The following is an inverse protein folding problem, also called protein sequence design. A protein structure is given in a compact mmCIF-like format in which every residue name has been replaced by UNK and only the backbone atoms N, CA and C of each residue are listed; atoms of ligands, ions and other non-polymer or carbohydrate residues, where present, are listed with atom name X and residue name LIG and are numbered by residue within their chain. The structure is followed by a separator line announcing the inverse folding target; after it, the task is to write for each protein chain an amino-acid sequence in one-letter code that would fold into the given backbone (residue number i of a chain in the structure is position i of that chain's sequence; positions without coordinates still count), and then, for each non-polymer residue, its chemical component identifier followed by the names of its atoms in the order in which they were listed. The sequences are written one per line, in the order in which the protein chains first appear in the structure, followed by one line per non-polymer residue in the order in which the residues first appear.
data_IF_624312639109
#
_entry.id   IF_624312639109
#
_cell.length_a   1.000
_cell.length_b   1.000
_cell.length_c   1.000
_cell.angle_alpha   90.00
_cell.angle_beta   90.00
_cell.angle_gamma   90.00
#
_symmetry.space_group_name_H-M   'P 1'
#
loop_
_entity.id
_entity.type
_entity.pdbx_description
1 polymer ?
#
# COMPACT_ATOMS: atom_id res chain seq x y z
N UNK A 1 -1.47 17.73 7.55
CA UNK A 1 -0.25 17.43 6.21
C UNK A 1 0.86 16.36 6.24
N UNK A 2 1.57 17.06 7.34
CA UNK A 2 3.01 16.59 6.81
C UNK A 2 3.29 14.92 8.12
N UNK A 3 2.64 15.05 8.95
CA UNK A 3 3.14 14.24 9.95
C UNK A 3 2.87 12.68 9.53
N UNK A 4 1.31 12.52 8.46
CA UNK A 4 1.08 11.15 8.12
C UNK A 4 2.17 10.89 6.98
N UNK A 5 2.70 12.05 5.88
CA UNK A 5 3.55 11.71 5.05
C UNK A 5 4.85 11.16 5.28
N UNK A 6 5.33 11.69 6.54
CA UNK A 6 6.52 11.83 7.52
C UNK A 6 6.54 10.25 7.77
N UNK A 7 5.46 9.71 7.78
CA UNK A 7 5.30 8.02 8.85
C UNK A 7 5.62 7.24 7.89
N UNK A 8 4.75 7.47 6.70
CA UNK A 8 5.18 6.57 5.58
C UNK A 8 6.18 6.49 4.93
N UNK A 9 6.97 7.97 4.99
CA UNK A 9 8.63 7.94 4.47
C UNK A 9 9.39 7.05 5.37
N UNK A 10 8.95 6.96 6.95
CA UNK A 10 9.80 5.94 8.10
C UNK A 10 9.46 4.44 7.66
N UNK A 11 8.01 4.50 7.58
CA UNK A 11 7.99 2.87 7.44
C UNK A 11 8.26 2.44 5.87
N UNK A 12 9.50 2.82 4.87
CA UNK A 12 10.51 2.44 4.11
C UNK A 12 11.28 1.94 4.93
N UNK A 13 11.79 2.35 5.86
CA UNK A 13 12.82 1.29 6.61
C UNK A 13 12.35 0.20 7.19
N UNK A 14 11.17 -0.31 7.61
CA UNK A 14 10.62 -1.17 8.19
C UNK A 14 10.89 -2.34 7.26
N UNK A 15 10.66 -1.94 5.90
CA UNK A 15 10.57 -2.71 4.24
C UNK A 15 12.38 -2.88 4.16
N UNK A 16 13.16 -1.98 4.17
CA UNK A 16 14.45 -1.73 4.29
C UNK A 16 15.27 -2.61 4.91
N UNK A 17 14.76 -2.83 6.73
CA UNK A 17 15.47 -3.70 7.15
C UNK A 17 14.86 -5.58 7.07
N UNK A 18 13.43 -5.39 6.86
CA UNK A 18 13.11 -6.86 6.11
C UNK A 18 14.09 -7.60 5.06
N UNK A 19 14.14 -6.90 4.56
CA UNK A 19 15.03 -6.89 3.23
C UNK A 19 16.37 -7.15 3.12
N UNK A 20 17.29 -6.63 4.24
CA UNK A 20 18.03 -6.78 4.69
C UNK A 20 18.54 -8.35 5.86
N UNK A 21 17.11 -8.54 5.87
CA UNK A 21 17.57 -9.76 6.62
C UNK A 21 16.90 -10.77 5.90
N UNK A 22 16.13 -10.91 5.20
CA UNK A 22 15.92 -12.18 4.04
C UNK A 22 16.73 -11.98 2.81
N UNK A 23 17.76 -11.29 2.33
CA UNK A 23 18.51 -11.44 1.22
C UNK A 23 19.79 -12.86 1.92
N UNK A 24 20.50 -12.34 2.43
CA UNK A 24 21.30 -13.59 3.22
C UNK A 24 20.63 -15.35 3.09
N UNK A 25 19.20 -15.19 3.05
CA UNK A 25 18.66 -16.16 2.85
C UNK A 25 18.40 -16.72 1.47
N UNK A 26 18.06 -15.93 0.89
CA UNK A 26 17.78 -16.07 -0.59
C UNK A 26 19.21 -16.65 -1.31
N UNK A 27 19.99 -15.79 -1.16
CA UNK A 27 21.65 -15.84 -1.78
C UNK A 27 21.86 -17.18 -1.75
N UNK A 28 21.60 -17.76 -0.30
CA UNK A 28 21.78 -19.01 0.20
C UNK A 28 23.19 -19.27 1.47
N UNK A 29 23.65 -17.78 1.77
CA UNK A 29 24.62 -17.66 2.87
C UNK A 29 24.30 -18.52 4.30
N UNK A 30 22.96 -18.29 4.36
CA UNK A 30 22.00 -18.91 5.41
C UNK A 30 21.71 -20.26 4.72
N UNK A 31 21.46 -21.38 5.04
CA UNK A 31 20.69 -22.31 4.61
C UNK A 31 20.04 -23.13 6.06
N UNK A 32 18.83 -23.59 5.76
CA UNK A 32 18.06 -24.23 6.83
C UNK A 32 18.08 -25.77 6.39
N UNK A 33 18.45 -25.99 5.42
CA UNK A 33 18.67 -27.53 4.76
C UNK A 33 19.83 -27.48 3.74
N UNK A 34 20.69 -28.90 3.46
CA UNK A 34 21.39 -29.45 2.76
C UNK A 34 21.30 -28.51 0.86
N UNK A 35 20.06 -28.21 0.93
CA UNK A 35 19.29 -28.09 -0.99
C UNK A 35 20.44 -26.66 -1.27
N UNK A 36 20.74 -26.85 -2.58
CA UNK A 36 21.51 -25.91 -3.71
C UNK A 36 20.84 -24.91 -3.96
N UNK A 37 19.08 -25.18 -3.89
CA UNK A 37 18.16 -24.04 -4.82
C UNK A 37 18.11 -22.97 -3.82
N UNK A 38 17.99 -22.07 -4.76
CA UNK A 38 17.66 -20.91 -3.53
C UNK A 38 16.09 -20.88 -3.69
N UNK A 39 15.79 -20.61 -2.18
CA UNK A 39 14.22 -20.61 -1.73
C UNK A 39 13.79 -19.32 -2.53
N UNK A 40 13.43 -18.82 -3.76
CA UNK A 40 12.26 -17.36 -3.54
C UNK A 40 10.79 -17.55 -4.43
N UNK A 41 9.99 -17.91 -3.08
CA UNK A 41 8.83 -17.66 -3.42
C UNK A 41 7.72 -16.73 -2.64
N UNK A 42 6.96 -16.13 -3.56
CA UNK A 42 5.77 -15.14 -2.53
C UNK A 42 4.54 -15.88 -2.17
N UNK A 43 4.47 -16.86 -2.53
CA UNK A 43 3.30 -17.63 -2.39
C UNK A 43 3.65 -19.19 -2.76
N UNK A 44 3.33 -20.06 -1.72
CA UNK A 44 3.24 -21.59 -1.51
C UNK A 44 2.18 -22.50 -0.89
N UNK A 45 1.32 -22.87 -1.60
CA UNK A 45 0.36 -23.83 -0.91
C UNK A 45 0.03 -25.39 -1.25
N UNK A 46 0.13 -25.77 -0.04
CA UNK A 46 0.04 -27.22 0.32
C UNK A 46 -1.04 -28.20 -0.37
N UNK A 47 -1.85 -27.51 -1.12
CA UNK A 47 -2.74 -28.11 -1.94
C UNK A 47 -2.29 -28.58 -3.20
N UNK A 48 -1.34 -27.99 -3.41
CA UNK A 48 -0.85 -28.12 -5.45
C UNK A 48 0.44 -28.79 -4.70
N UNK A 49 0.38 -29.87 -5.96
CA UNK A 49 1.72 -30.84 -5.54
C UNK A 49 2.71 -30.62 -6.43
N UNK A 50 3.16 -29.04 -7.30
CA UNK A 50 3.86 -28.73 -7.52
C UNK A 50 4.54 -28.20 -6.12
N UNK A 51 3.65 -27.01 -5.40
CA UNK A 51 3.82 -26.12 -4.37
C UNK A 51 4.45 -27.03 -3.27
N UNK A 52 4.66 -28.19 -2.89
CA UNK A 52 4.35 -28.93 -1.99
C UNK A 52 6.35 -28.99 -1.83
N UNK A 53 6.55 -29.17 -2.92
CA UNK A 53 8.49 -29.56 -2.95
C UNK A 53 8.99 -28.22 -2.09
N UNK A 54 8.24 -27.07 -2.41
CA UNK A 54 9.21 -25.60 -2.04
C UNK A 54 8.49 -25.32 -0.57
N UNK A 55 8.17 -25.91 0.31
CA UNK A 55 7.72 -25.79 1.62
C UNK A 55 8.90 -26.66 2.18
N UNK A 56 9.32 -25.98 3.28
CA UNK A 56 10.55 -26.42 4.22
C UNK A 56 9.93 -27.06 5.39
N UNK A 57 9.71 -28.19 5.75
CA UNK A 57 9.39 -29.02 7.47
C UNK A 57 10.56 -28.52 8.07
N UNK A 58 10.23 -27.38 8.99
CA UNK A 58 11.46 -26.95 10.26
C UNK A 58 11.01 -27.77 11.47
N UNK A 59 11.74 -28.98 11.90
CA UNK A 59 11.41 -29.25 12.90
C UNK A 59 11.25 -29.03 14.26
N UNK A 60 12.60 -28.05 14.71
CA UNK A 60 12.62 -27.02 15.68
C UNK A 60 12.83 -25.82 15.39
N UNK A 61 12.13 -24.85 16.24
CA UNK A 61 12.61 -23.35 16.07
C UNK A 61 13.71 -23.31 16.31
N UNK A 62 14.35 -22.30 15.42
CA UNK A 62 15.95 -21.80 15.42
C UNK A 62 15.80 -19.83 15.63
N UNK A 63 16.90 -19.36 16.30
CA UNK A 63 17.10 -17.83 16.00
C UNK A 63 16.92 -17.52 14.85
N UNK A 64 17.48 -17.96 13.98
CA UNK A 64 17.58 -17.57 11.99
C UNK A 64 15.77 -18.06 11.62
N UNK A 65 15.05 -19.23 12.13
CA UNK A 65 13.57 -18.88 11.72
C UNK A 65 12.57 -17.97 12.46
N UNK A 66 12.82 -17.64 13.69
CA UNK A 66 12.33 -16.34 14.05
C UNK A 66 12.57 -14.89 13.47
N UNK A 67 13.82 -14.62 13.06
CA UNK A 67 14.13 -13.73 12.35
C UNK A 67 13.73 -13.68 11.04
N UNK A 68 13.89 -14.50 10.31
CA UNK A 68 13.00 -14.48 9.44
C UNK A 68 11.77 -14.33 9.16
N UNK A 69 10.73 -14.82 10.22
CA UNK A 69 9.45 -14.74 10.60
C UNK A 69 9.19 -13.32 10.95
N UNK A 70 10.12 -13.10 11.20
CA UNK A 70 10.10 -11.30 12.14
C UNK A 70 10.38 -10.40 10.80
N UNK A 71 10.99 -10.46 9.92
CA UNK A 71 11.30 -9.96 8.28
C UNK A 71 10.30 -10.17 7.69
N UNK A 72 9.90 -11.20 7.26
CA UNK A 72 8.55 -11.12 6.36
C UNK A 72 7.35 -10.40 6.83
N UNK A 73 7.10 -10.67 8.73
CA UNK A 73 6.28 -9.61 8.86
C UNK A 73 6.30 -8.16 8.88
N UNK A 74 7.44 -7.55 8.84
CA UNK A 74 7.98 -6.73 8.57
C UNK A 74 7.34 -5.82 7.05
N UNK A 75 7.91 -6.87 5.94
CA UNK A 75 7.54 -6.68 4.47
C UNK A 75 6.11 -6.53 4.33
N UNK A 76 5.47 -7.75 4.86
CA UNK A 76 3.75 -7.64 4.59
C UNK A 76 3.34 -6.26 5.30
N UNK A 77 3.87 -6.17 6.47
CA UNK A 77 2.92 -4.82 7.48
C UNK A 77 3.45 -3.65 6.49
N UNK A 78 4.22 -3.23 6.20
CA UNK A 78 4.67 -2.57 5.30
C UNK A 78 3.91 -2.55 3.84
N UNK A 79 3.98 -3.71 3.11
CA UNK A 79 3.21 -3.76 1.68
C UNK A 79 1.51 -3.57 2.16
N UNK A 80 1.23 -3.55 2.64
CA UNK A 80 -0.32 -3.28 3.62
C UNK A 80 -0.55 -2.21 4.03
N UNK A 81 0.70 -1.38 4.57
CA UNK A 81 0.29 0.06 5.09
C UNK A 81 1.00 1.09 3.81
N UNK A 82 1.44 0.98 2.96
CA UNK A 82 1.32 1.50 1.38
C UNK A 82 -0.13 1.12 1.08
N UNK A 83 -0.72 -0.15 1.24
CA UNK A 83 -1.83 0.06 -0.15
C UNK A 83 -2.74 0.82 0.74
N UNK A 84 -2.82 0.81 2.21
CA UNK A 84 -3.80 1.82 3.30
C UNK A 84 -3.79 3.49 3.29
N UNK A 85 -2.38 3.46 3.15
CA UNK A 85 -1.69 4.65 3.26
C UNK A 85 -2.04 5.68 2.22
N UNK A 86 -2.28 5.09 1.04
CA UNK A 86 -2.84 6.10 0.01
C UNK A 86 -4.45 6.29 -0.14
N UNK A 87 -5.21 5.49 0.50
CA UNK A 87 -6.14 5.58 0.68
C UNK A 87 -6.34 6.88 2.06
N UNK A 88 -5.71 6.54 2.88
CA UNK A 88 -5.65 7.63 3.73
C UNK A 88 -5.42 8.95 3.82
N UNK A 89 -4.13 9.27 2.77
CA UNK A 89 -4.50 10.23 1.86
C UNK A 89 -5.85 10.99 1.27
N UNK A 90 -6.22 10.15 0.80
CA UNK A 90 -7.63 10.39 0.07
C UNK A 90 -8.91 10.76 0.87
N UNK A 91 -8.97 10.09 2.05
CA UNK A 91 -9.67 10.47 3.09
C UNK A 91 -9.54 11.74 3.43
N UNK A 92 -7.91 12.19 3.77
CA UNK A 92 -7.09 13.70 4.03
C UNK A 92 -7.95 14.72 3.33
N UNK A 93 -8.31 14.15 2.13
CA UNK A 93 -8.85 15.49 0.73
C UNK A 93 -9.82 15.41 1.17
N UNK A 94 -10.62 14.72 1.52
CA UNK A 94 -12.31 14.68 1.68
C UNK A 94 -12.40 15.53 2.45
N UNK A 95 -11.90 15.07 3.72
CA UNK A 95 -11.81 15.99 5.48
C UNK A 95 -11.58 17.48 4.80
N UNK A 96 -10.42 18.17 3.96
CA UNK A 96 -9.83 18.86 3.67
C UNK A 96 -10.78 20.03 2.70
N UNK A 97 -11.49 19.01 1.85
CA UNK A 97 -12.99 19.36 1.20
C UNK A 97 -13.75 20.03 1.83
N UNK A 98 -14.60 18.96 2.87
CA UNK A 98 -15.68 19.26 3.76
C UNK A 98 -15.22 20.46 4.84
N UNK A 99 -13.98 20.73 4.96
CA UNK A 99 -14.04 21.52 6.24
C UNK A 99 -13.11 23.15 5.90
N UNK A 100 -13.56 22.92 4.59
CA UNK A 100 -12.72 24.22 3.74
C UNK A 100 -12.22 25.66 4.43
N UNK A 101 -13.54 26.01 5.02
CA UNK A 101 -13.68 27.39 6.10
C UNK A 101 -12.77 27.35 7.24
N UNK A 102 -12.55 26.05 7.90
CA UNK A 102 -11.90 26.03 8.86
C UNK A 102 -10.36 24.81 8.90
N UNK A 103 -10.06 24.63 8.14
CA UNK A 103 -8.79 23.48 7.78
C UNK A 103 -7.89 23.34 8.35
N UNK A 104 -7.35 24.85 7.92
CA UNK A 104 -6.38 25.39 7.79
C UNK A 104 -5.72 26.23 8.96
N UNK A 105 -7.15 26.92 9.51
CA UNK A 105 -6.96 27.76 11.03
C UNK A 105 -7.07 27.05 12.30
N UNK A 106 -7.41 25.68 12.41
CA UNK A 106 -7.37 25.03 13.23
C UNK A 106 -6.32 23.64 13.04
N UNK A 107 -5.76 23.52 14.03
CA UNK A 107 -4.60 21.88 14.05
C UNK A 107 -5.73 20.64 14.05
N UNK A 108 -6.36 20.03 13.36
CA UNK A 108 -6.94 18.91 13.33
C UNK A 108 -6.33 18.24 13.51
N UNK A 109 -5.03 17.93 14.65
CA UNK A 109 -4.80 16.94 14.30
C UNK A 109 -4.54 15.15 14.43
N UNK A 110 -6.16 15.18 15.50
CA UNK A 110 -6.79 14.20 15.94
C UNK A 110 -6.86 13.57 13.98
N UNK A 111 -7.99 14.10 13.16
CA UNK A 111 -8.15 13.48 12.04
C UNK A 111 -6.47 12.80 11.16
N UNK A 112 -5.66 12.72 11.13
CA UNK A 112 -4.72 12.12 10.66
C UNK A 112 -3.77 11.27 11.92
N UNK A 113 -4.28 11.60 12.98
CA UNK A 113 -4.01 10.34 13.96
C UNK A 113 -4.71 8.98 13.91
N UNK A 114 -6.24 9.13 13.90
CA UNK A 114 -7.27 8.05 13.92
C UNK A 114 -7.13 6.99 12.62
N UNK A 115 -6.72 8.15 11.44
CA UNK A 115 -6.41 7.48 10.66
C UNK A 115 -5.28 6.49 10.24
N UNK A 116 -4.19 7.10 10.83
CA UNK A 116 -2.80 6.01 11.18
C UNK A 116 -3.23 4.90 12.30
N UNK A 117 -3.84 5.35 12.87
CA UNK A 117 -3.98 4.35 14.49
C UNK A 117 -4.73 2.95 13.17
N UNK A 118 -6.23 3.47 13.22
CA UNK A 118 -6.81 2.50 12.35
C UNK A 118 -6.49 2.23 11.25
N UNK A 119 -5.21 2.28 10.63
CA UNK A 119 -4.50 1.32 8.92
C UNK A 119 -3.45 1.00 9.94
N UNK A 120 -2.59 1.56 10.85
CA UNK A 120 -1.62 0.35 11.54
C UNK A 120 -2.29 -1.51 11.93
N UNK A 121 -3.60 -1.12 12.81
CA UNK A 121 -4.59 -1.86 13.32
C UNK A 121 -4.74 -3.34 12.19
N UNK A 122 -5.15 -2.53 10.88
CA UNK A 122 -6.00 -2.88 9.71
C UNK A 122 -4.61 -4.25 9.24
N UNK A 123 -3.10 -3.08 9.11
CA UNK A 123 -2.66 -3.73 8.42
C UNK A 123 -1.71 -4.93 9.52
N UNK A 124 -1.79 -4.66 10.87
CA UNK A 124 -1.16 -5.40 11.46
C UNK A 124 -1.36 -6.91 11.36
N UNK A 125 -2.88 -6.88 11.42
CA UNK A 125 -3.92 -7.46 11.52
C UNK A 125 -3.86 -8.73 10.49
N UNK A 126 -4.03 -8.47 9.06
CA UNK A 126 -3.82 -8.42 7.73
C UNK A 126 -2.74 -9.30 7.22
N UNK A 127 -1.25 -8.66 8.16
CA UNK A 127 -0.04 -9.27 7.96
C UNK A 127 0.07 -10.43 8.35
N UNK A 128 -0.11 -10.90 9.75
CA UNK A 128 -0.44 -11.62 10.30
C UNK A 128 -0.96 -12.61 10.06
N UNK A 129 -2.34 -12.53 9.53
CA UNK A 129 -2.99 -13.68 9.04
C UNK A 129 -2.48 -13.74 7.31
N UNK A 130 -1.79 -13.47 6.68
CA UNK A 130 -1.02 -13.69 5.08
C UNK A 130 0.20 -14.47 5.77
N UNK A 131 1.10 -14.12 6.82
CA UNK A 131 2.36 -15.18 7.10
C UNK A 131 1.90 -15.95 7.67
N UNK A 132 0.68 -16.41 8.66
CA UNK A 132 0.12 -17.41 9.09
C UNK A 132 -0.72 -18.32 8.31
N UNK A 133 -0.50 -18.19 6.74
CA UNK A 133 -1.63 -18.71 5.59
C UNK A 133 -2.70 -19.26 6.42
N UNK A 134 -4.01 -18.36 6.95
CA UNK A 134 -4.86 -18.27 7.56
C UNK A 134 -5.73 -17.88 6.66
N UNK A 135 -5.72 -16.73 5.66
CA UNK A 135 -6.17 -16.50 4.30
C UNK A 135 -5.88 -16.86 3.56
N UNK A 136 -6.57 -17.65 1.92
CA UNK A 136 -6.45 -17.92 1.01
C UNK A 136 -5.63 -16.36 0.25
N UNK A 137 -4.57 -17.01 -0.74
CA UNK A 137 -3.76 -15.95 -1.77
C UNK A 137 -5.03 -14.82 -2.09
N UNK A 138 -6.26 -15.35 -3.02
CA UNK A 138 -7.48 -14.13 -3.13
C UNK A 138 -7.75 -12.94 -2.31
N UNK A 139 -7.72 -13.87 -1.13
CA UNK A 139 -8.12 -12.88 -0.28
C UNK A 139 -7.13 -12.10 -0.02
N UNK A 140 -6.04 -12.55 0.56
CA UNK A 140 -4.80 -11.68 0.87
C UNK A 140 -4.38 -10.84 0.07
N UNK A 141 -4.73 -10.87 -1.67
CA UNK A 141 -4.65 -10.03 -2.57
C UNK A 141 -5.30 -9.08 -2.76
N UNK A 142 -7.07 -9.62 -2.09
CA UNK A 142 -7.68 -8.39 -2.88
C UNK A 142 -7.94 -6.81 -1.83
N UNK A 143 -7.15 -6.85 -0.94
CA UNK A 143 -6.92 -5.39 -0.37
C UNK A 143 -6.31 -4.57 -1.28
N UNK A 144 -5.30 -4.93 -2.28
CA UNK A 144 -4.50 -4.55 -3.19
C UNK A 144 -5.79 -3.79 -4.23
N UNK A 145 -6.88 -4.79 -4.58
CA UNK A 145 -7.88 -4.11 -5.95
C UNK A 145 -8.43 -3.05 -5.30
N UNK A 146 -9.36 -3.67 -4.21
CA UNK A 146 -10.60 -2.99 -3.44
C UNK A 146 -9.92 -1.40 -3.06
N UNK A 147 -8.94 -0.99 -2.33
CA UNK A 147 -8.03 0.30 -1.95
C UNK A 147 -7.93 0.94 -3.55
N UNK A 148 -7.33 0.09 -4.05
CA UNK A 148 -6.80 0.67 -5.68
C UNK A 148 -8.08 1.74 -5.86
N UNK A 149 -9.04 0.61 -6.35
CA UNK A 149 -10.50 1.26 -7.26
C UNK A 149 -11.21 2.06 -5.93
N UNK A 150 -10.98 2.27 -4.68
CA UNK A 150 -12.06 3.56 -3.53
C UNK A 150 -11.23 4.30 -3.87
N UNK A 151 -9.83 4.54 -3.70
CA UNK A 151 -8.59 5.33 -3.68
C UNK A 151 -8.99 6.49 -5.03
N UNK A 152 -8.57 5.51 -6.69
CA UNK A 152 -9.77 6.37 -7.93
C UNK A 152 -11.31 7.01 -7.64
N UNK A 153 -12.07 6.14 -6.94
CA UNK A 153 -13.47 6.56 -6.57
C UNK A 153 -13.54 8.31 -5.69
N UNK A 154 -12.35 8.09 -4.39
CA UNK A 154 -12.24 9.37 -3.63
C UNK A 154 -11.62 10.23 -4.45
N UNK A 155 -10.80 10.61 -5.61
CA UNK A 155 -10.13 10.98 -6.25
C UNK A 155 -10.83 11.82 -6.81
N UNK A 156 -11.76 11.39 -8.26
CA UNK A 156 -12.97 11.51 -8.68
C UNK A 156 -14.11 12.54 -8.22
N UNK A 157 -14.39 11.90 -7.18
CA UNK A 157 -15.35 12.47 -6.29
C UNK A 157 -14.74 13.80 -5.96
N UNK A 158 -13.65 14.02 -5.04
CA UNK A 158 -12.53 15.23 -4.81
C UNK A 158 -12.78 16.44 -5.82
N UNK A 159 -12.54 15.50 -7.10
CA UNK A 159 -12.08 16.30 -7.87
C UNK A 159 -13.36 16.89 -8.49
N UNK A 160 -14.59 16.37 -8.51
CA UNK A 160 -16.03 17.08 -8.71
C UNK A 160 -16.53 17.54 -8.00
N UNK A 161 -16.07 17.70 -7.04
CA UNK A 161 -16.66 18.54 -5.84
C UNK A 161 -15.87 20.05 -5.90
N UNK A 162 -14.44 20.13 -6.15
CA UNK A 162 -13.73 21.22 -6.05
C UNK A 162 -13.98 22.01 -7.28
N UNK A 163 -14.51 21.54 -8.65
CA UNK A 163 -14.73 21.53 -9.46
C UNK A 163 -16.08 22.20 -9.85
N UNK A 164 -16.55 21.69 -9.18
CA UNK A 164 -17.84 22.50 -8.94
C UNK A 164 -18.10 23.28 -8.28
N UNK A 165 -17.28 23.25 -7.02
CA UNK A 165 -17.16 24.99 -6.51
C UNK A 165 -16.44 26.33 -7.16
N UNK A 166 -15.37 25.35 -8.17
CA UNK A 166 -14.78 26.33 -9.09
C UNK A 166 -16.17 27.15 -9.40
N UNK A 167 -16.62 26.23 -10.19
CA UNK A 167 -17.61 26.92 -11.49
C UNK A 167 -18.32 27.78 -10.34
N UNK A 168 -19.01 27.55 -9.49
CA UNK A 168 -19.82 28.32 -8.79
C UNK A 168 -18.89 29.99 -8.28
N UNK A 169 -18.06 30.08 -8.25
CA UNK A 169 -16.88 31.12 -8.00
C UNK A 169 -16.62 31.95 -9.44
N UNK A 170 -16.96 31.32 -10.13
CA UNK A 170 -16.47 31.98 -11.79
C UNK A 170 -18.22 32.52 -11.98
N UNK A 171 -19.24 31.67 -11.84
CA UNK A 171 -20.47 32.46 -12.24
C UNK A 171 -20.88 31.93 -10.83
N UNK A 172 -21.14 33.18 -10.01
CA UNK A 172 -21.90 33.27 -8.44
C UNK A 172 -23.16 33.49 -9.25
N UNK A 173 -23.89 32.77 -8.64
CA UNK A 173 -25.62 32.91 -9.33
C UNK A 173 -25.72 33.07 -7.67
N UNK A 174 -27.56 33.47 -7.71
CA UNK A 174 -27.80 34.33 -6.56
C UNK A 174 -27.56 33.30 -5.40
N UNK A 175 -26.95 34.04 -4.17
CA UNK A 175 -26.44 33.06 -3.46
C UNK A 175 -25.16 32.98 -2.77
N UNK A 176 -24.17 32.91 -3.69
CA UNK A 176 -22.78 33.04 -3.21
C UNK A 176 -22.11 33.43 -2.62
N UNK A 177 -21.91 33.00 -1.05
CA UNK A 177 -21.34 34.11 -0.04
C UNK A 177 -20.55 33.16 0.45
N UNK A 178 -19.34 33.42 -0.69
CA UNK A 178 -17.90 32.64 -0.31
C UNK A 178 -17.40 33.63 -0.10
N UNK A 179 -16.26 33.75 1.13
CA UNK A 179 -15.38 34.63 1.81
C UNK A 179 -14.10 34.81 0.90
N UNK A 180 -13.28 36.06 0.83
CA UNK A 180 -12.05 35.77 0.40
C UNK A 180 -11.51 34.62 0.66
N UNK A 181 -11.05 34.18 1.52
CA UNK A 181 -10.17 33.15 2.15
C UNK A 181 -10.74 32.08 1.33
N UNK A 182 -11.84 31.78 1.26
CA UNK A 182 -12.54 30.48 0.81
C UNK A 182 -12.26 30.06 -0.65
N UNK A 183 -12.46 31.46 -1.46
CA UNK A 183 -12.11 31.50 -2.50
C UNK A 183 -10.93 30.93 -3.15
N UNK A 184 -9.92 31.51 -2.17
CA UNK A 184 -8.44 31.16 -2.40
C UNK A 184 -8.40 29.61 -2.06
N UNK A 185 -8.50 28.97 -1.06
CA UNK A 185 -8.35 27.63 -0.87
C UNK A 185 -9.15 26.79 -1.68
N UNK A 186 -10.28 27.28 -2.57
CA UNK A 186 -10.78 26.45 -3.61
C UNK A 186 -10.05 26.13 -5.17
N UNK A 187 -9.60 27.70 -4.99
CA UNK A 187 -8.29 27.77 -6.33
C UNK A 187 -7.22 27.12 -5.94
N UNK A 188 -6.54 26.69 -4.63
CA UNK A 188 -5.51 26.32 -4.83
C UNK A 188 -6.10 24.73 -4.40
N UNK A 189 -6.95 24.47 -3.86
CA UNK A 189 -7.34 22.96 -4.07
C UNK A 189 -7.46 22.35 -5.07
N UNK A 190 -7.97 23.00 -5.96
CA UNK A 190 -8.13 22.61 -7.06
C UNK A 190 -7.05 22.59 -7.77
N UNK A 191 -5.74 23.26 -7.79
CA UNK A 191 -4.82 23.17 -8.60
C UNK A 191 -3.71 22.09 -8.11
N UNK A 192 -3.99 21.87 -6.56
CA UNK A 192 -3.24 21.07 -6.31
C UNK A 192 -3.96 19.52 -6.40
N UNK A 193 -5.29 18.75 -7.05
CA UNK A 193 -5.90 18.08 -7.48
C UNK A 193 -5.48 18.08 -8.29
N UNK A 194 -5.44 19.02 -9.67
CA UNK A 194 -4.87 18.87 -11.04
C UNK A 194 -3.42 17.96 -10.96
N UNK A 195 -2.53 18.89 -10.38
CA UNK A 195 -1.10 18.19 -9.99
C UNK A 195 -1.17 16.71 -9.24
N UNK A 196 -1.83 16.25 -8.78
CA UNK A 196 -1.87 14.94 -7.74
C UNK A 196 -2.77 13.92 -8.90
N UNK A 197 -3.45 14.54 -10.15
CA UNK A 197 -3.64 13.61 -10.71
C UNK A 197 -2.35 12.51 -11.38
N UNK A 198 -1.94 13.04 -11.85
CA UNK A 198 -0.97 12.02 -12.88
C UNK A 198 -0.05 11.71 -11.59
N UNK A 199 0.09 12.29 -10.53
CA UNK A 199 0.56 10.93 -9.11
C UNK A 199 -0.08 9.93 -8.98
N UNK A 200 -1.72 10.12 -8.93
CA UNK A 200 -2.40 9.50 -8.37
C UNK A 200 -2.22 8.19 -9.56
N UNK A 201 -2.58 8.61 -10.91
CA UNK A 201 -2.04 7.27 -11.75
C UNK A 201 -0.91 6.78 -11.88
N UNK A 202 0.27 7.29 -11.82
CA UNK A 202 1.79 6.66 -11.81
C UNK A 202 1.64 5.87 -10.51
N UNK A 203 0.99 5.74 -9.07
CA UNK A 203 0.66 4.87 -8.30
C UNK A 203 0.18 4.19 -7.71
N UNK A 204 -1.41 4.69 -8.40
CA UNK A 204 -2.18 2.85 -8.91
C UNK A 204 -1.53 2.11 -9.63
N UNK A 205 -0.89 2.69 -11.04
CA UNK A 205 0.09 1.70 -11.69
C UNK A 205 0.78 0.66 -11.33
N UNK A 206 1.93 1.44 -10.14
CA UNK A 206 3.26 0.76 -9.58
C UNK A 206 2.46 0.35 -8.78
N UNK A 207 1.39 0.02 -7.88
CA UNK A 207 0.39 -1.00 -7.11
C UNK A 207 -0.11 -2.22 -7.81
N UNK A 208 -0.63 -1.50 -9.11
CA UNK A 208 -1.56 -2.36 -9.58
C UNK A 208 -0.47 -3.73 -10.55
N UNK A 209 0.33 -2.92 -11.27
CA UNK A 209 1.36 -3.89 -11.95
C UNK A 209 1.85 -5.07 -11.35
N UNK A 210 2.83 -5.03 -9.98
CA UNK A 210 3.31 -6.03 -9.23
C UNK A 210 2.10 -6.54 -8.90
N UNK A 211 1.06 -6.17 -8.19
CA UNK A 211 -0.35 -7.24 -7.58
C UNK A 211 -0.89 -8.25 -8.88
N UNK A 212 -0.44 -8.00 -10.06
CA UNK A 212 -1.08 -8.27 -11.28
C UNK A 212 -0.19 -9.78 -11.53
N UNK A 213 0.89 -9.21 -11.76
CA UNK A 213 2.46 -10.12 -11.61
C UNK A 213 2.21 -11.20 -10.97
N UNK A 214 2.18 -10.77 -9.91
CA UNK A 214 1.85 -11.55 -8.32
C UNK A 214 0.89 -12.69 -8.58
N UNK A 215 -0.22 -12.34 -9.27
CA UNK A 215 -1.01 -13.23 -9.91
C UNK A 215 -0.83 -14.04 -10.63
N UNK A 216 -0.45 -13.51 -12.20
CA UNK A 216 -0.09 -14.49 -13.42
C UNK A 216 1.20 -15.21 -13.00
N UNK A 217 2.23 -14.87 -11.81
CA UNK A 217 3.12 -16.65 -11.40
C UNK A 217 2.13 -17.18 -10.41
N UNK A 218 1.10 -17.10 -9.30
CA UNK A 218 0.40 -17.95 -8.93
C UNK A 218 -0.04 -18.54 -9.49
N UNK A 219 -0.92 -17.88 -11.07
CA UNK A 219 -1.64 -18.91 -11.96
C UNK A 219 -0.96 -19.87 -12.71
N UNK A 220 0.62 -19.94 -12.87
CA UNK A 220 1.73 -20.26 -13.42
C UNK A 220 1.17 -20.15 -15.20
N UNK A 221 0.41 -18.87 -15.13
CA UNK A 221 0.70 -18.31 -17.03
C UNK A 221 1.46 -18.84 -17.49
N UNK A 222 2.73 -18.47 -17.05
CA UNK A 222 3.96 -18.23 -17.93
C UNK A 222 5.20 -18.97 -16.97
N UNK A 223 5.47 -20.03 -16.88
CA UNK A 223 6.69 -20.65 -15.93
C UNK A 223 8.13 -20.06 -16.34
N UNK A 224 8.15 -20.45 -17.94
CA UNK A 224 9.57 -19.92 -17.91
C UNK A 224 10.41 -18.57 -17.72
N UNK A 225 9.36 -17.45 -17.11
CA UNK A 225 9.41 -16.51 -16.61
C UNK A 225 9.52 -15.92 -15.46
N UNK A 226 9.18 -16.76 -14.35
CA UNK A 226 8.95 -16.97 -12.51
C UNK A 226 9.90 -15.89 -12.38
N UNK A 227 11.61 -16.50 -12.62
CA UNK A 227 12.29 -15.45 -11.53
C UNK A 227 12.26 -14.45 -11.80
N UNK A 228 12.09 -13.65 -12.88
CA UNK A 228 11.82 -12.79 -14.17
C UNK A 228 10.88 -11.53 -12.88
N UNK A 229 9.54 -12.30 -13.05
CA UNK A 229 8.18 -12.07 -12.21
C UNK A 229 8.72 -11.69 -10.93
N UNK A 230 9.24 -12.72 -10.21
CA UNK A 230 9.52 -12.43 -8.84
C UNK A 230 10.78 -11.27 -8.52
N UNK A 231 11.63 -11.20 -9.30
CA UNK A 231 12.48 -10.02 -9.40
C UNK A 231 11.71 -8.84 -9.57
N UNK A 232 11.01 -8.64 -10.70
CA UNK A 232 10.12 -7.34 -11.14
C UNK A 232 9.26 -7.03 -9.03
N UNK A 233 8.55 -7.90 -8.73
CA UNK A 233 7.95 -7.66 -7.79
C UNK A 233 8.59 -7.54 -6.77
N UNK A 234 9.86 -7.93 -6.45
CA UNK A 234 10.49 -8.11 -5.52
C UNK A 234 11.14 -6.36 -5.14
N UNK A 235 11.87 -5.89 -6.88
CA UNK A 235 12.09 -4.84 -7.03
C UNK A 235 10.81 -3.61 -6.24
N UNK A 236 9.88 -4.06 -6.84
CA UNK A 236 8.78 -2.87 -7.22
C UNK A 236 8.61 -2.44 -5.44
N UNK A 237 8.66 -3.67 -4.71
CA UNK A 237 7.92 -3.28 -3.50
C UNK A 237 8.83 -2.66 -2.45
N UNK A 238 10.27 -2.45 -2.82
CA UNK A 238 11.12 -1.22 -2.26
C UNK A 238 11.13 0.06 -3.06
N UNK A 239 10.88 0.26 -3.91
CA UNK A 239 10.82 1.67 -5.41
C UNK A 239 9.85 2.30 -5.01
#
# INVERSE_FOLDING_TARGET
MNIMKSLFLFQWFEAIIGKIIIIPYQIGVFQFCDTTTPYVSWWSDSTSDVDRDDIIDIQQGSIMVYTLITASFLVWHYSYSMIFGILNLGVERIFASIFLKDYESKPRLYIPFILLISTHLVTVVFSYLVLTNKIGFYIGTAPCFVNSGLTFMMFIIVLKVNQTRRRKLEDPGPGCDYSLSEQFQVKENYRALKLAKNLVIVVLGAMSVPCALLIMLVIGVIPSFDMLFIHIIENSIYL
#
